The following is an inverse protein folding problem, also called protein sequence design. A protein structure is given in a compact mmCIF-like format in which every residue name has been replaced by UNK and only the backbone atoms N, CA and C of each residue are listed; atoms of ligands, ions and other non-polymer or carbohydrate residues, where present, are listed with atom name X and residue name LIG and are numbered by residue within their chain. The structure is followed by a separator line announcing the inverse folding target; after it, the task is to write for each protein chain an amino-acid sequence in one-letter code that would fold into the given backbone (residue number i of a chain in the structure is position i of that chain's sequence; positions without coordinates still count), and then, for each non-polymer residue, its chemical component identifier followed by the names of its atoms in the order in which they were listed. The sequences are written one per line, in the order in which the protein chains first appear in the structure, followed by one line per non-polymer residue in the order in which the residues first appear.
data_IF_371788260463
#
_entry.id   IF_371788260463
#
_cell.length_a   1.000
_cell.length_b   1.000
_cell.length_c   1.000
_cell.angle_alpha   90.00
_cell.angle_beta   90.00
_cell.angle_gamma   90.00
#
_symmetry.space_group_name_H-M   'P 1'
#
loop_
_entity.id
_entity.type
_entity.pdbx_description
1 polymer ?
#
# COMPACT_ATOMS: atom_id res chain seq x y z
N UNK A 1 -68.83 18.16 24.12
CA UNK A 1 -69.87 18.14 23.59
C UNK A 1 -69.71 16.90 22.67
N UNK A 2 -70.60 15.96 22.22
CA UNK A 2 -70.74 14.97 21.50
C UNK A 2 -69.55 13.68 21.63
N UNK A 3 -70.02 12.79 22.10
CA UNK A 3 -69.65 11.58 21.57
C UNK A 3 -70.60 10.41 20.72
N UNK A 4 -69.72 9.89 19.57
CA UNK A 4 -70.25 8.49 19.17
C UNK A 4 -69.00 7.90 18.72
N UNK A 5 -69.10 6.80 19.19
CA UNK A 5 -69.98 5.37 18.74
C UNK A 5 -69.18 4.94 17.47
N UNK A 6 -69.19 3.51 17.74
CA UNK A 6 -69.71 2.33 18.48
C UNK A 6 -68.78 0.72 18.19
N UNK A 7 -69.43 0.24 18.88
CA UNK A 7 -69.51 -1.32 18.80
C UNK A 7 -68.73 -2.07 18.46
N UNK A 8 -68.52 -3.80 18.38
CA UNK A 8 -69.08 -4.17 20.06
C UNK A 8 -68.29 -5.68 20.09
N UNK A 9 -68.57 -6.07 21.52
CA UNK A 9 -69.05 -7.09 22.19
C UNK A 9 -68.52 -8.73 21.57
N UNK A 10 -68.02 -9.46 22.43
CA UNK A 10 -68.12 -10.27 23.45
C UNK A 10 -67.05 -11.04 23.95
N UNK A 11 -66.91 -11.09 25.19
CA UNK A 11 -67.12 -12.00 26.30
C UNK A 11 -66.28 -13.09 26.46
N UNK A 12 -65.31 -12.95 27.64
CA UNK A 12 -65.12 -14.26 29.14
C UNK A 12 -64.40 -14.90 28.47
N UNK A 13 -63.39 -15.54 28.95
CA UNK A 13 -62.19 -16.11 29.12
C UNK A 13 -61.22 -16.03 30.53
N UNK A 14 -61.12 -15.52 31.71
CA UNK A 14 -60.44 -15.62 32.70
C UNK A 14 -59.57 -17.70 32.54
N UNK A 15 -58.46 -17.92 32.04
CA UNK A 15 -57.57 -18.92 32.17
C UNK A 15 -56.10 -18.43 33.21
N UNK A 16 -56.19 -18.41 34.37
CA UNK A 16 -54.79 -17.83 34.33
C UNK A 16 -54.11 -19.68 34.46
N UNK A 17 -52.93 -19.28 33.43
CA UNK A 17 -52.18 -21.02 32.69
C UNK A 17 -50.69 -20.26 33.05
N UNK A 18 -50.02 -20.20 33.95
CA UNK A 18 -48.51 -19.70 34.30
C UNK A 18 -47.91 -20.94 32.96
N UNK A 19 -48.05 -20.34 31.93
CA UNK A 19 -46.68 -21.34 30.96
C UNK A 19 -45.53 -20.77 30.93
N UNK A 20 -44.62 -21.32 32.21
CA UNK A 20 -43.54 -21.33 32.30
C UNK A 20 -42.90 -21.29 30.96
N UNK A 21 -42.82 -20.64 29.33
CA UNK A 21 -41.92 -21.52 28.04
C UNK A 21 -41.06 -20.93 28.58
N UNK A 22 -40.26 -21.87 29.02
CA UNK A 22 -38.66 -22.06 28.51
C UNK A 22 -38.31 -21.59 26.95
N UNK A 23 -38.19 -20.28 26.80
CA UNK A 23 -37.20 -19.98 25.96
C UNK A 23 -35.72 -20.50 25.64
N UNK A 24 -36.15 -22.16 24.59
CA UNK A 24 -34.49 -22.69 24.11
C UNK A 24 -34.16 -21.55 23.33
N UNK A 25 -33.38 -20.76 24.08
CA UNK A 25 -31.76 -19.46 23.78
C UNK A 25 -31.40 -20.79 22.82
N UNK A 26 -30.76 -21.11 21.62
CA UNK A 26 -30.03 -21.52 20.69
C UNK A 26 -28.55 -21.64 21.05
N UNK A 27 -28.41 -22.55 21.76
CA UNK A 27 -26.87 -22.86 22.38
C UNK A 27 -25.78 -22.84 20.85
N UNK A 28 -25.36 -20.92 21.25
CA UNK A 28 -24.04 -20.78 20.43
C UNK A 28 -23.40 -21.55 20.38
N UNK A 29 -22.95 -22.80 19.86
CA UNK A 29 -21.43 -23.54 19.75
C UNK A 29 -20.56 -22.82 19.64
N UNK A 30 -19.66 -22.90 20.11
CA UNK A 30 -18.79 -22.12 20.06
C UNK A 30 -17.49 -22.90 19.11
N UNK A 31 -17.99 -22.16 17.99
CA UNK A 31 -17.04 -22.57 16.46
C UNK A 31 -15.43 -21.60 17.04
N UNK A 32 -14.57 -22.47 17.13
CA UNK A 32 -13.79 -22.56 17.56
C UNK A 32 -12.80 -22.74 16.24
N UNK A 33 -12.86 -20.77 15.84
CA UNK A 33 -12.49 -20.54 14.87
C UNK A 33 -10.75 -20.41 14.73
N UNK A 34 -10.22 -21.14 14.93
CA UNK A 34 -8.75 -21.50 15.12
C UNK A 34 -8.15 -20.37 14.00
N UNK A 35 -8.07 -19.09 14.21
CA UNK A 35 -7.27 -18.61 13.31
C UNK A 35 -6.19 -19.04 13.05
N UNK A 36 -5.64 -19.57 11.53
CA UNK A 36 -4.81 -19.65 11.83
C UNK A 36 -3.73 -18.31 11.15
N UNK A 37 -2.91 -17.83 12.19
CA UNK A 37 -2.04 -17.35 11.84
C UNK A 37 -1.37 -17.15 11.00
N UNK A 38 -1.40 -16.49 10.11
CA UNK A 38 -0.80 -16.33 8.85
C UNK A 38 0.66 -16.10 9.16
N UNK A 39 1.58 -17.16 8.34
CA UNK A 39 2.61 -17.14 8.42
C UNK A 39 3.67 -15.71 8.13
N UNK A 40 3.92 -15.27 9.47
CA UNK A 40 4.85 -13.89 9.42
C UNK A 40 5.82 -14.00 7.92
N UNK A 41 5.64 -12.73 7.48
CA UNK A 41 6.57 -12.65 6.21
C UNK A 41 7.48 -11.97 6.87
N UNK A 42 8.80 -12.43 6.62
CA UNK A 42 10.02 -12.61 7.13
C UNK A 42 10.86 -11.08 7.00
N UNK A 43 11.54 -10.54 8.10
CA UNK A 43 11.96 -9.07 7.61
C UNK A 43 13.21 -8.95 6.53
N UNK A 44 12.75 -7.72 5.69
CA UNK A 44 13.69 -7.39 4.65
C UNK A 44 15.21 -7.46 5.53
N UNK A 45 16.14 -8.14 4.58
CA UNK A 45 17.75 -8.07 4.83
C UNK A 45 18.40 -7.43 4.15
N UNK A 46 19.69 -6.68 4.22
CA UNK A 46 20.37 -6.21 2.85
C UNK A 46 21.47 -7.18 2.28
N UNK A 47 21.32 -8.06 2.99
CA UNK A 47 22.12 -9.89 2.69
C UNK A 47 20.97 -10.07 1.62
N UNK A 48 19.65 -9.99 1.24
CA UNK A 48 18.30 -10.06 0.96
C UNK A 48 18.15 -9.09 -0.70
N UNK A 49 18.21 -7.92 0.12
CA UNK A 49 18.19 -6.90 -1.00
C UNK A 49 19.59 -6.81 -1.63
N UNK A 50 20.52 -7.29 -1.67
CA UNK A 50 21.82 -7.70 -2.44
C UNK A 50 21.60 -9.20 -3.28
N UNK A 51 21.20 -9.61 -2.74
CA UNK A 51 20.92 -10.76 -3.60
C UNK A 51 19.64 -10.22 -4.72
N UNK A 52 18.97 -9.85 -4.56
CA UNK A 52 17.61 -9.39 -5.28
C UNK A 52 17.64 -7.84 -4.93
N UNK A 53 18.01 -6.97 -5.65
CA UNK A 53 17.73 -5.69 -5.91
C UNK A 53 17.07 -5.03 -6.01
N UNK A 54 15.85 -5.71 -6.92
CA UNK A 54 14.54 -5.45 -6.99
C UNK A 54 13.57 -4.48 -6.09
N UNK A 55 14.14 -5.85 -4.59
CA UNK A 55 13.41 -5.94 -3.15
C UNK A 55 13.71 -3.80 -2.35
N UNK A 56 14.71 -3.84 -3.03
CA UNK A 56 15.33 -2.42 -3.00
C UNK A 56 15.13 -1.18 -3.17
N UNK A 57 14.85 -1.80 -4.83
CA UNK A 57 13.90 0.00 -5.86
C UNK A 57 12.58 -0.48 -5.44
N UNK A 58 12.08 -1.17 -5.52
CA UNK A 58 10.43 -1.43 -4.60
C UNK A 58 10.40 -0.21 -3.41
N UNK A 59 11.44 -0.34 -2.32
CA UNK A 59 11.62 -0.44 -1.05
C UNK A 59 11.50 1.90 -1.39
N UNK A 60 12.27 1.92 -2.14
CA UNK A 60 12.20 3.66 -2.77
C UNK A 60 11.47 3.83 -3.00
N UNK A 61 10.79 3.42 -4.41
CA UNK A 61 9.26 3.81 -5.12
C UNK A 61 8.49 4.07 -4.05
N UNK A 62 8.10 2.83 -3.38
CA UNK A 62 6.90 3.43 -1.99
C UNK A 62 7.29 4.18 -0.91
N UNK A 63 8.83 4.22 -0.36
CA UNK A 63 8.74 5.01 0.32
C UNK A 63 8.68 6.41 -0.05
N UNK A 64 9.38 7.11 -1.07
CA UNK A 64 8.67 8.06 -2.07
C UNK A 64 7.28 8.34 -1.85
N UNK A 65 6.56 7.57 -2.48
CA UNK A 65 5.27 7.93 -2.66
C UNK A 65 4.22 8.16 -1.39
N UNK A 66 4.43 7.26 -0.24
CA UNK A 66 3.66 7.28 1.48
C UNK A 66 4.76 8.88 1.79
N UNK A 67 6.10 8.92 1.84
CA UNK A 67 6.93 10.41 2.46
C UNK A 67 6.27 11.38 1.21
N UNK A 68 5.97 11.44 0.32
CA UNK A 68 5.44 12.36 -0.58
C UNK A 68 4.58 12.94 -0.57
N UNK A 69 3.48 12.09 -0.34
CA UNK A 69 1.85 12.66 -0.29
C UNK A 69 1.86 13.85 1.01
N UNK A 70 2.88 13.63 1.56
CA UNK A 70 2.96 14.21 2.92
C UNK A 70 3.73 15.72 2.82
N UNK A 71 4.80 16.03 1.86
CA UNK A 71 5.64 16.72 1.78
C UNK A 71 5.83 17.24 0.31
N UNK A 72 5.01 17.34 -0.47
CA UNK A 72 4.99 18.37 -1.53
C UNK A 72 5.54 18.06 -2.88
N UNK A 73 6.05 16.94 -2.71
CA UNK A 73 6.95 16.46 -4.22
C UNK A 73 5.93 15.63 -4.98
N UNK A 74 4.93 15.79 -5.44
CA UNK A 74 3.44 15.55 -5.95
C UNK A 74 4.00 14.67 -7.21
N UNK A 75 5.31 14.83 -7.84
CA UNK A 75 5.21 13.82 -8.84
C UNK A 75 5.55 12.04 -8.86
N UNK A 76 5.86 12.08 -7.34
CA UNK A 76 6.17 10.83 -6.86
C UNK A 76 4.75 10.35 -6.86
N UNK A 77 3.55 10.86 -6.72
CA UNK A 77 1.79 10.67 -7.31
C UNK A 77 2.08 9.88 -8.60
N UNK A 78 2.70 10.17 -9.35
CA UNK A 78 2.99 10.28 -10.77
C UNK A 78 2.74 8.63 -10.94
N UNK A 79 3.88 7.70 -10.40
CA UNK A 79 3.79 6.25 -10.06
C UNK A 79 3.22 5.58 -8.83
N UNK A 80 2.00 6.78 -8.26
CA UNK A 80 1.27 5.80 -7.11
C UNK A 80 0.38 4.59 -7.72
N UNK A 81 -0.36 4.11 -9.47
CA UNK A 81 -0.72 3.22 -9.31
C UNK A 81 0.15 1.98 -9.70
N UNK A 82 -0.02 1.23 -8.17
CA UNK A 82 0.82 0.14 -8.11
C UNK A 82 0.87 -1.02 -8.89
N UNK A 83 -0.75 -1.40 -9.68
CA UNK A 83 -1.31 -2.25 -10.15
C UNK A 83 -0.86 -2.46 -11.45
N UNK A 84 -0.55 -1.24 -12.07
CA UNK A 84 0.12 -0.91 -13.46
C UNK A 84 1.82 -0.97 -13.39
N UNK A 85 2.02 -0.90 -12.15
CA UNK A 85 3.72 -1.16 -11.77
C UNK A 85 4.58 -0.63 -12.16
N UNK A 86 5.97 -0.97 -12.30
CA UNK A 86 6.76 0.11 -12.76
C UNK A 86 8.02 0.01 -13.51
N UNK A 87 8.18 0.60 -14.47
CA UNK A 87 9.70 0.24 -15.15
C UNK A 87 10.62 0.67 -14.85
N UNK A 88 12.05 0.39 -14.22
CA UNK A 88 13.24 1.29 -14.23
C UNK A 88 13.90 0.95 -15.22
N UNK A 89 14.72 2.02 -15.78
CA UNK A 89 15.84 1.93 -16.85
C UNK A 89 17.22 2.50 -15.56
N UNK A 90 17.94 1.82 -16.21
CA UNK A 90 19.61 2.13 -15.32
C UNK A 90 20.46 2.67 -16.04
N UNK A 91 20.91 3.94 -15.57
CA UNK A 91 21.64 4.13 -16.57
C UNK A 91 23.18 5.10 -16.30
N UNK A 92 24.20 4.86 -16.60
CA UNK A 92 25.37 5.55 -15.80
C UNK A 92 25.53 6.94 -16.31
N UNK A 93 25.89 7.48 -14.77
CA UNK A 93 25.73 9.22 -15.40
C UNK A 93 26.84 9.65 -14.12
N UNK A 94 27.76 10.18 -14.63
CA UNK A 94 28.65 11.27 -13.63
C UNK A 94 29.10 10.38 -12.46
N UNK A 95 29.64 8.58 -12.97
CA UNK A 95 30.55 7.98 -11.85
C UNK A 95 29.30 7.67 -11.33
N UNK A 96 27.98 7.64 -10.94
CA UNK A 96 26.94 6.82 -10.55
C UNK A 96 25.80 6.53 -11.26
N UNK A 97 25.27 5.51 -11.28
CA UNK A 97 24.05 5.15 -12.05
C UNK A 97 22.43 5.63 -11.20
N UNK A 98 21.91 5.98 -12.53
CA UNK A 98 21.11 6.89 -11.98
C UNK A 98 19.99 5.82 -12.55
N UNK A 99 18.72 6.01 -11.52
CA UNK A 99 17.54 4.90 -11.71
C UNK A 99 16.04 5.50 -12.07
N UNK A 100 15.74 5.87 -13.27
CA UNK A 100 14.33 6.24 -13.68
C UNK A 100 13.52 5.48 -13.68
N UNK A 101 12.60 6.15 -12.99
CA UNK A 101 11.23 5.64 -12.50
C UNK A 101 10.26 5.89 -13.93
N UNK A 102 9.49 4.86 -14.59
CA UNK A 102 8.11 5.13 -14.78
C UNK A 102 6.90 4.63 -14.45
N UNK A 103 6.02 5.23 -14.66
CA UNK A 103 4.44 4.56 -13.78
C UNK A 103 3.67 3.54 -14.05
N UNK A 104 4.36 2.68 -15.18
CA UNK A 104 3.98 1.33 -15.98
C UNK A 104 4.81 0.50 -16.33
N UNK A 105 5.04 -0.68 -16.10
CA UNK A 105 5.68 -1.71 -16.23
C UNK A 105 6.20 -2.31 -17.74
N UNK A 106 5.18 -1.87 -18.77
CA UNK A 106 5.28 -2.10 -19.98
C UNK A 106 5.39 -0.67 -20.55
N UNK A 107 5.70 0.41 -20.17
CA UNK A 107 6.03 1.62 -20.85
C UNK A 107 7.05 1.02 -22.45
N UNK A 108 6.35 1.59 -23.30
CA UNK A 108 6.89 1.52 -24.46
C UNK A 108 7.54 3.23 -24.45
N UNK A 109 9.13 2.91 -25.77
CA UNK A 109 9.96 3.92 -25.72
C UNK A 109 8.99 5.30 -26.21
N UNK A 110 7.71 5.50 -26.79
CA UNK A 110 6.87 5.99 -27.91
C UNK A 110 5.96 6.87 -26.41
N UNK A 111 5.95 6.67 -25.32
CA UNK A 111 5.29 6.94 -24.17
C UNK A 111 6.07 7.42 -23.33
N UNK A 112 7.51 7.64 -23.10
CA UNK A 112 8.46 8.13 -22.28
C UNK A 112 8.73 9.28 -23.06
N UNK A 113 7.49 10.42 -23.44
CA UNK A 113 7.69 11.81 -23.46
C UNK A 113 8.09 12.78 -22.64
N UNK A 114 7.76 12.23 -21.12
CA UNK A 114 8.34 13.70 -19.81
C UNK A 114 9.08 12.67 -19.59
N UNK A 115 9.85 13.73 -18.76
CA UNK A 115 11.07 13.14 -17.87
C UNK A 115 10.73 12.51 -16.89
N UNK A 116 11.19 11.18 -16.46
CA UNK A 116 10.70 10.49 -15.63
C UNK A 116 10.64 10.89 -13.95
N UNK A 117 10.50 10.29 -12.67
CA UNK A 117 11.02 10.38 -11.80
C UNK A 117 12.35 9.45 -11.23
N UNK A 118 13.54 10.33 -11.20
CA UNK A 118 14.56 8.88 -10.48
C UNK A 118 15.40 9.18 -9.11
N UNK A 119 16.02 8.07 -8.97
CA UNK A 119 16.82 8.17 -7.82
C UNK A 119 18.53 7.73 -8.08
N UNK A 120 19.45 7.76 -7.22
CA UNK A 120 20.43 7.31 -7.06
C UNK A 120 21.44 6.94 -6.01
N UNK A 121 22.01 6.10 -5.63
CA UNK A 121 22.52 5.07 -4.57
C UNK A 121 24.13 6.09 -4.93
N UNK A 122 25.08 6.44 -2.73
CA UNK A 122 25.83 7.21 -3.05
C UNK A 122 25.98 6.47 -1.31
N UNK A 123 27.02 6.18 -1.24
CA UNK A 123 27.74 5.50 0.02
C UNK A 123 26.36 5.22 0.84
N UNK A 124 25.75 4.42 0.93
CA UNK A 124 24.60 4.34 1.71
C UNK A 124 23.23 5.06 1.66
N UNK A 125 23.42 6.22 1.18
CA UNK A 125 22.19 6.72 0.90
C UNK A 125 21.47 6.65 -0.37
N UNK A 126 20.49 6.98 -0.46
CA UNK A 126 19.35 7.10 -1.52
C UNK A 126 19.37 8.53 -1.64
N UNK A 127 19.68 9.24 -2.75
CA UNK A 127 18.54 10.37 -3.20
C UNK A 127 17.70 10.73 -4.18
N UNK A 128 16.40 10.51 -4.46
CA UNK A 128 15.03 10.73 -5.12
C UNK A 128 14.96 12.41 -5.32
N UNK A 129 14.62 12.36 -6.54
CA UNK A 129 14.59 13.44 -7.66
C UNK A 129 13.56 13.61 -7.96
N UNK A 130 12.65 14.70 -8.27
CA UNK A 130 11.25 14.88 -8.37
C UNK A 130 11.55 16.42 -9.85
N UNK A 131 11.15 16.72 -10.92
CA UNK A 131 11.02 17.99 -11.34
C UNK A 131 9.25 18.30 -11.04
N UNK A 132 9.63 19.55 -11.24
CA UNK A 132 7.96 20.73 -10.77
C UNK A 132 7.75 20.93 -11.97
N UNK A 133 6.53 20.14 -12.81
CA UNK A 133 6.28 20.80 -13.98
C UNK A 133 5.75 22.01 -14.64
N UNK A 134 5.29 22.44 -13.00
CA UNK A 134 4.34 24.17 -13.44
C UNK A 134 5.52 24.76 -12.57
N UNK A 135 6.20 24.96 -12.02
CA UNK A 135 7.34 25.91 -11.53
C UNK A 135 8.61 25.84 -12.06
N UNK A 136 8.97 26.86 -13.00
CA UNK A 136 10.25 27.17 -13.69
C UNK A 136 11.50 27.23 -12.87
N UNK A 137 11.77 26.55 -11.47
CA UNK A 137 12.31 26.61 -10.64
C UNK A 137 12.72 25.36 -10.06
N UNK A 138 14.04 24.49 -10.05
CA UNK A 138 14.49 23.62 -9.10
C UNK A 138 14.04 21.88 -8.93
N UNK A 139 14.86 21.29 -9.48
CA UNK A 139 14.36 19.83 -9.33
C UNK A 139 14.98 19.80 -7.74
N UNK A 140 13.36 18.78 -7.19
CA UNK A 140 13.22 18.69 -5.34
C UNK A 140 14.22 17.51 -5.35
N UNK A 141 15.02 17.27 -4.49
CA UNK A 141 16.00 16.43 -4.30
C UNK A 141 15.57 15.66 -2.28
N UNK A 142 15.31 14.50 -2.07
CA UNK A 142 15.57 13.98 -1.00
C UNK A 142 16.11 13.09 -0.49
N UNK A 143 17.27 12.78 0.30
CA UNK A 143 18.09 12.02 0.32
C UNK A 143 17.89 11.46 2.03
N UNK A 144 17.81 10.01 2.06
CA UNK A 144 17.65 9.18 3.15
C UNK A 144 18.42 7.95 3.34
N UNK A 145 19.07 7.42 4.26
CA UNK A 145 19.70 6.31 4.34
C UNK A 145 19.26 5.37 4.09
N UNK A 146 20.37 4.17 3.77
CA UNK A 146 19.34 2.68 3.45
C UNK A 146 18.81 2.39 4.56
N UNK A 147 19.14 2.08 5.61
CA UNK A 147 18.77 1.53 6.69
C UNK A 147 17.47 2.65 6.86
N UNK A 148 17.31 3.94 6.45
CA UNK A 148 15.91 3.93 7.22
C UNK A 148 14.55 3.65 6.23
N UNK A 149 15.38 3.40 4.91
CA UNK A 149 14.22 2.37 4.08
C UNK A 149 13.82 1.17 4.33
N UNK A 150 15.59 0.43 4.51
CA UNK A 150 14.75 -0.95 5.56
C UNK A 150 13.86 -1.19 6.56
N UNK A 151 14.28 0.17 7.53
CA UNK A 151 13.33 -0.27 8.75
C UNK A 151 12.00 0.60 8.85
N UNK A 152 11.51 1.64 7.36
CA UNK A 152 10.35 1.63 7.32
C UNK A 152 9.92 0.44 6.34
N UNK A 153 10.24 -0.22 5.41
CA UNK A 153 9.75 -1.69 4.64
C UNK A 153 10.01 -2.39 5.96
N UNK A 154 10.17 -2.73 6.56
CA UNK A 154 10.12 -3.41 7.94
C UNK A 154 8.97 -3.01 8.57
N UNK A 155 9.07 -2.37 8.91
CA UNK A 155 7.59 -1.58 10.35
C UNK A 155 6.50 -2.13 10.30
N UNK A 156 5.77 -2.99 9.30
CA UNK A 156 4.86 -3.96 9.52
C UNK A 156 5.07 -5.33 8.57
N UNK A 157 4.17 -6.14 9.02
CA UNK A 157 4.32 -7.37 7.85
C UNK A 157 3.26 -6.90 6.78
N UNK A 158 2.35 -6.10 6.50
CA UNK A 158 1.89 -5.49 5.12
C UNK A 158 2.78 -5.16 4.45
N UNK A 159 4.11 -3.85 4.80
CA UNK A 159 4.94 -3.06 3.90
C UNK A 159 5.77 -4.70 3.68
N UNK A 160 6.37 -5.65 4.68
CA UNK A 160 7.32 -6.63 3.83
C UNK A 160 6.51 -7.57 3.10
N UNK A 161 5.51 -8.00 2.92
CA UNK A 161 4.74 -8.23 1.73
C UNK A 161 4.51 -7.68 0.68
N UNK A 162 4.02 -6.57 0.56
CA UNK A 162 3.94 -5.49 -0.33
C UNK A 162 5.29 -5.13 -0.75
N UNK A 163 6.21 -5.30 -0.60
CA UNK A 163 7.41 -4.55 -1.40
C UNK A 163 7.71 -6.01 -2.23
N UNK A 164 7.66 -7.45 -1.60
CA UNK A 164 7.90 -8.55 -2.08
C UNK A 164 6.77 -8.82 -3.47
N UNK A 165 5.73 -8.48 -3.06
CA UNK A 165 4.34 -8.53 -3.86
C UNK A 165 4.56 -7.88 -5.55
N UNK A 166 4.94 -6.28 -4.89
CA UNK A 166 5.28 -5.51 -6.12
C UNK A 166 6.66 -5.28 -6.98
N UNK A 167 7.71 -6.57 -6.68
CA UNK A 167 8.48 -6.87 -6.93
C UNK A 167 8.11 -7.43 -8.44
N UNK A 168 7.45 -8.30 -8.43
CA UNK A 168 6.18 -9.08 -9.37
C UNK A 168 6.04 -8.40 -10.90
N UNK A 169 5.42 -7.18 -10.02
CA UNK A 169 5.28 -6.02 -11.10
C UNK A 169 6.21 -4.98 -11.65
N UNK A 170 7.43 -4.88 -11.28
CA UNK A 170 8.85 -4.11 -11.83
C UNK A 170 9.01 -5.20 -12.77
N UNK A 171 9.68 -4.24 -14.19
CA UNK A 171 10.20 -4.77 -14.94
C UNK A 171 11.22 -3.52 -15.03
N UNK A 172 12.56 -4.50 -14.77
CA UNK A 172 14.18 -3.84 -15.01
C UNK A 172 14.88 -3.58 -16.10
N UNK A 173 14.95 -2.76 -17.08
CA UNK A 173 15.84 -2.32 -18.09
C UNK A 173 18.00 -1.67 -17.39
N UNK A 174 18.89 -2.52 -18.02
CA UNK A 174 19.74 -1.79 -17.41
C UNK A 174 20.94 -1.65 -18.66
N UNK A 175 20.83 -0.70 -18.66
CA UNK A 175 21.87 0.07 -19.82
C UNK A 175 23.21 0.28 -19.52
N UNK A 176 23.96 0.00 -18.55
CA UNK A 176 25.04 0.16 -18.13
C UNK A 176 26.29 -0.65 -19.03
#
# INVERSE_FOLDING_TARGET
MKKWGALGVLIIGLVIGVAWWSRQTPRSVPVNTTSKTKPAVPKLTLREERRQPELRYVSVILYAIDHDRQRHLQRWQEVSDVDAGWQIDIYPHAGQDRYLVWPDQRITAAEKNLAPNWFTWHSGHVSYHSFIVHSFRREMVKTVSTQTLLNWANATSNRRHQVRHLVTHLTVKDHR
#
